data_IF_555515108390
#
_entry.id   IF_555515108390
#
_cell.length_a   1.000
_cell.length_b   1.000
_cell.length_c   1.000
_cell.angle_alpha   90.00
_cell.angle_beta   90.00
_cell.angle_gamma   90.00
#
_symmetry.space_group_name_H-M   'P 1'
#
loop_
_entity.id
_entity.type
_entity.pdbx_description
1 polymer ?
#
# COMPACT_ATOMS: atom_id res chain seq x y z
N UNK A 1 -4.54 10.72 -9.74
CA UNK A 1 -3.98 9.83 -10.63
C UNK A 1 -3.97 8.59 -9.79
N UNK A 2 -3.86 7.18 -10.74
CA UNK A 2 -3.91 6.12 -9.87
C UNK A 2 -1.71 5.25 -9.37
N UNK A 3 -2.00 5.32 -8.12
CA UNK A 3 -0.50 4.67 -7.36
C UNK A 3 -0.90 3.52 -7.21
N UNK A 4 -0.24 2.71 -7.92
CA UNK A 4 0.03 1.12 -7.39
C UNK A 4 1.40 0.63 -6.16
N UNK A 5 0.84 0.00 -5.11
CA UNK A 5 1.96 -0.36 -4.11
C UNK A 5 2.16 -2.02 -4.55
N UNK A 6 2.68 -2.66 -4.92
CA UNK A 6 2.80 -3.98 -5.10
C UNK A 6 3.99 -4.36 -3.86
N UNK A 7 3.74 -5.82 -3.33
CA UNK A 7 4.52 -6.29 -2.41
C UNK A 7 5.52 -6.36 -3.15
N UNK A 8 7.11 -6.21 -2.01
CA UNK A 8 8.50 -6.42 -2.38
C UNK A 8 8.24 -8.60 -2.88
N UNK A 9 9.20 -8.29 -3.90
CA UNK A 9 9.63 -10.09 -4.03
C UNK A 9 10.41 -10.50 -3.92
N UNK A 10 11.22 -9.33 -3.30
CA UNK A 10 12.65 -9.52 -3.22
C UNK A 10 13.26 -10.32 -2.26
N UNK A 11 14.03 -11.27 -2.25
CA UNK A 11 14.87 -11.82 -1.17
C UNK A 11 15.12 -10.99 0.31
N UNK A 12 14.88 -11.33 1.67
CA UNK A 12 15.29 -9.95 2.55
C UNK A 12 14.56 -8.83 2.08
N UNK A 13 13.83 -8.50 1.29
CA UNK A 13 13.23 -7.22 1.18
C UNK A 13 11.71 -7.37 1.96
N UNK A 14 11.77 -5.97 3.23
CA UNK A 14 11.07 -6.22 4.10
C UNK A 14 10.04 -4.50 3.96
N UNK A 15 10.60 -3.54 2.74
CA UNK A 15 10.18 -2.40 3.05
C UNK A 15 9.01 -2.33 2.24
N UNK A 16 8.35 -1.73 2.09
CA UNK A 16 7.05 -1.12 1.01
C UNK A 16 7.06 0.05 0.38
N UNK A 17 6.89 0.53 -0.42
CA UNK A 17 7.03 1.65 -1.13
C UNK A 17 6.04 3.11 -0.74
N UNK A 18 5.41 2.54 -0.32
CA UNK A 18 4.53 3.92 0.12
C UNK A 18 4.22 3.17 1.63
N UNK A 19 4.10 4.11 2.77
CA UNK A 19 3.49 3.67 4.14
C UNK A 19 1.98 4.13 4.12
N UNK A 20 1.04 3.93 5.26
CA UNK A 20 -0.58 4.27 5.47
C UNK A 20 -0.24 5.57 5.61
N UNK A 21 0.68 6.53 6.09
CA UNK A 21 0.47 8.00 6.23
C UNK A 21 0.93 8.56 5.49
N UNK A 22 2.38 8.40 4.21
CA UNK A 22 2.41 8.59 2.70
C UNK A 22 1.39 8.53 1.87
N UNK A 23 0.08 7.32 2.03
CA UNK A 23 -0.64 6.87 0.86
C UNK A 23 -1.92 7.93 1.29
N UNK A 24 -1.95 8.33 2.89
CA UNK A 24 -3.53 9.13 3.45
C UNK A 24 -2.95 10.46 2.88
N UNK A 25 -2.16 11.42 2.89
CA UNK A 25 -1.73 12.72 2.10
C UNK A 25 -1.93 12.85 0.28
N UNK A 26 -1.71 11.33 0.36
CA UNK A 26 -1.74 11.44 -1.51
C UNK A 26 -3.04 11.45 -1.70
N UNK A 27 -3.97 10.19 -0.94
CA UNK A 27 -5.31 9.99 -1.50
C UNK A 27 -6.13 11.81 -0.81
N UNK A 28 -5.50 12.59 0.07
CA UNK A 28 -6.33 13.79 0.02
C UNK A 28 -5.90 15.02 -0.47
N UNK A 29 -4.62 14.48 -1.68
CA UNK A 29 -4.34 15.50 -2.80
C UNK A 29 -5.38 15.05 -4.11
N UNK A 30 -6.05 13.92 -3.64
CA UNK A 30 -6.78 13.82 -5.21
C UNK A 30 -6.33 12.55 -5.85
N UNK A 31 -5.36 11.35 -5.00
CA UNK A 31 -4.95 10.69 -5.92
C UNK A 31 -5.61 9.44 -5.32
N UNK A 32 -5.70 8.00 -6.23
CA UNK A 32 -6.16 6.87 -5.83
C UNK A 32 -4.81 5.77 -5.56
N UNK A 33 -5.16 5.53 -3.98
CA UNK A 33 -3.89 4.41 -4.13
C UNK A 33 -4.71 2.73 -3.90
N UNK A 34 -3.89 2.26 -4.77
CA UNK A 34 -4.25 0.75 -4.62
C UNK A 34 -3.06 0.00 -3.98
N UNK A 35 -3.09 -1.07 -3.73
CA UNK A 35 -2.02 -2.13 -2.42
C UNK A 35 -2.47 -3.35 -2.56
N UNK A 36 -1.36 -4.09 -2.74
CA UNK A 36 -1.38 -5.41 -2.87
C UNK A 36 -1.16 -6.12 -1.46
N UNK A 37 -2.43 -6.81 -1.10
CA UNK A 37 -2.35 -7.20 -0.34
C UNK A 37 -1.43 -8.03 0.48
N UNK A 38 -0.94 -8.05 1.65
CA UNK A 38 0.01 -8.06 2.72
C UNK A 38 1.71 -7.64 1.68
N UNK A 39 1.26 -6.33 1.22
CA UNK A 39 2.64 -5.87 0.49
C UNK A 39 3.52 -4.55 2.19
N UNK A 40 2.39 -4.05 2.96
CA UNK A 40 3.25 -4.06 4.28
C UNK A 40 3.09 -4.56 5.64
N UNK A 41 3.07 -5.95 5.64
CA UNK A 41 2.39 -6.97 6.80
C UNK A 41 3.95 -7.27 7.41
N UNK A 42 5.06 -7.29 6.59
CA UNK A 42 6.44 -7.31 7.19
C UNK A 42 7.04 -6.73 8.09
N UNK A 43 6.30 -5.28 8.30
CA UNK A 43 6.95 -4.03 9.01
C UNK A 43 5.73 -3.52 9.51
N UNK A 44 4.76 -3.96 9.86
CA UNK A 44 3.93 -4.30 10.42
C UNK A 44 2.55 -3.54 9.95
N UNK A 45 2.46 -2.88 8.95
CA UNK A 45 1.55 -1.83 8.33
C UNK A 45 0.43 -3.30 7.38
N UNK A 46 -0.55 -3.06 7.74
CA UNK A 46 -2.01 -4.28 7.82
C UNK A 46 -2.96 -3.08 6.53
N UNK A 47 -3.36 -4.23 5.90
CA UNK A 47 -3.94 -4.05 4.46
C UNK A 47 -5.81 -2.90 5.10
N UNK A 48 -5.64 -3.54 6.50
CA UNK A 48 -6.80 -2.85 7.22
C UNK A 48 -6.68 -1.38 7.36
N UNK A 49 -4.86 -0.88 7.61
CA UNK A 49 -4.91 0.28 7.84
C UNK A 49 -4.75 0.88 6.96
N UNK A 50 -4.11 0.37 5.41
CA UNK A 50 -4.34 1.12 4.39
C UNK A 50 -6.05 1.38 3.72
N UNK A 51 -7.25 0.10 4.39
CA UNK A 51 -7.76 0.60 4.06
C UNK A 51 -9.14 1.96 4.76
N UNK A 52 -8.27 2.00 5.79
CA UNK A 52 -8.70 2.86 6.57
C UNK A 52 -8.96 4.34 6.32
N UNK A 53 -7.87 4.56 5.44
CA UNK A 53 -7.32 5.65 5.04
C UNK A 53 -7.72 6.00 3.56
N UNK A 54 -8.79 4.95 2.86
CA UNK A 54 -9.23 4.88 1.75
C UNK A 54 -8.43 4.37 0.52
N UNK A 55 -6.81 3.80 0.97
CA UNK A 55 -6.40 2.81 -0.08
C UNK A 55 -7.48 2.10 -0.81
N UNK A 56 -7.83 1.07 -1.56
CA UNK A 56 -8.20 -0.07 -2.28
C UNK A 56 -7.01 -0.88 -2.27
N UNK A 57 -7.39 -2.13 -1.61
CA UNK A 57 -6.66 -3.45 -1.54
C UNK A 57 -6.96 -4.34 -2.85
N UNK A 58 -5.69 -5.43 -3.43
CA UNK A 58 -6.25 -6.05 -4.43
C UNK A 58 -5.39 -7.17 -3.88
N UNK A 59 -5.98 -8.19 -4.92
CA UNK A 59 -5.23 -9.78 -4.14
C UNK A 59 -3.81 -9.89 -5.42
N UNK A 60 -3.46 -9.18 -6.60
CA UNK A 60 -2.70 -9.28 -7.01
C UNK A 60 -1.77 -8.11 -8.11
N UNK A 61 -0.99 -8.53 -8.09
CA UNK A 61 0.11 -7.16 -9.09
C UNK A 61 -0.56 -6.68 -10.84
N UNK A 62 -1.32 -7.74 -10.98
CA UNK A 62 -1.63 -8.37 -12.33
C UNK A 62 -2.53 -7.16 -12.49
#
# INVERSE_FOLDING_TARGET
MIIGVPKEIKTHECRVGLTPIGAKTLIASGHQIIVQSCAGEAIGFTDQQYQQIGATIVDSAD
#
